data_IF_173469296556
#
_entry.id   IF_173469296556
#
_cell.length_a   1.000
_cell.length_b   1.000
_cell.length_c   1.000
_cell.angle_alpha   90.00
_cell.angle_beta   90.00
_cell.angle_gamma   90.00
#
_symmetry.space_group_name_H-M   'P 1'
#
loop_
_entity.id
_entity.type
_entity.pdbx_description
1 polymer ?
#
# COMPACT_ATOMS: atom_id res chain seq x y z
N UNK A 1 4.81 21.07 -20.08
CA UNK A 1 5.61 20.11 -20.23
C UNK A 1 6.12 19.82 -21.45
N UNK A 2 7.13 19.98 -21.98
CA UNK A 2 8.09 19.28 -23.05
C UNK A 2 8.13 17.65 -23.05
N UNK A 3 7.81 17.16 -24.24
CA UNK A 3 7.95 15.98 -24.49
C UNK A 3 9.09 15.14 -24.36
N UNK A 4 8.97 14.94 -22.82
CA UNK A 4 10.55 13.83 -22.31
C UNK A 4 10.92 13.85 -20.84
N UNK A 5 9.65 15.06 -20.36
CA UNK A 5 9.84 15.20 -18.94
C UNK A 5 9.24 13.43 -18.43
N UNK A 6 10.17 13.01 -17.72
CA UNK A 6 9.09 11.77 -17.28
C UNK A 6 8.52 12.20 -15.55
N UNK A 7 7.42 12.22 -15.98
CA UNK A 7 6.62 12.72 -14.49
C UNK A 7 6.79 11.27 -13.47
N UNK A 8 7.78 11.49 -12.24
CA UNK A 8 7.59 10.44 -11.05
C UNK A 8 6.49 10.01 -10.83
N UNK A 9 5.08 10.45 -11.62
CA UNK A 9 3.93 10.31 -10.82
C UNK A 9 3.60 10.29 -9.75
N UNK A 10 2.05 11.34 -9.36
CA UNK A 10 2.26 11.64 -8.09
C UNK A 10 2.39 10.86 -6.90
N UNK A 11 3.77 10.56 -6.18
CA UNK A 11 4.02 9.83 -5.26
C UNK A 11 2.79 10.29 -4.11
N UNK A 12 2.59 8.86 -4.02
CA UNK A 12 1.15 9.06 -2.81
C UNK A 12 1.57 10.55 -1.77
N UNK A 13 0.60 10.96 -1.66
CA UNK A 13 0.86 12.57 -1.22
C UNK A 13 -0.68 12.63 0.09
N UNK A 14 -0.27 12.29 1.04
CA UNK A 14 -1.11 12.74 2.17
C UNK A 14 -1.72 14.06 2.15
N UNK A 15 -3.31 14.24 1.88
CA UNK A 15 -3.85 15.56 2.52
C UNK A 15 -3.75 16.63 3.64
N UNK A 16 -2.97 16.01 4.51
CA UNK A 16 -3.03 16.50 5.87
C UNK A 16 -2.38 15.29 7.38
N UNK A 17 -1.83 15.71 8.19
CA UNK A 17 -0.87 14.77 8.86
C UNK A 17 -1.21 14.87 9.83
N UNK A 18 -2.26 15.92 10.96
CA UNK A 18 -2.71 15.48 12.28
C UNK A 18 -3.73 14.74 11.71
N UNK A 19 -3.52 13.56 12.96
CA UNK A 19 -4.03 12.33 13.48
C UNK A 19 -5.95 12.82 13.53
N UNK A 20 -6.56 11.94 12.74
CA UNK A 20 -8.07 11.94 13.50
C UNK A 20 -8.61 11.85 14.52
N UNK A 21 -9.35 11.73 14.92
CA UNK A 21 -9.72 11.24 16.33
C UNK A 21 -10.20 9.70 15.94
N UNK A 22 -9.19 9.16 17.39
CA UNK A 22 -9.65 7.82 17.60
C UNK A 22 -8.31 7.22 16.90
N UNK A 23 -7.51 7.32 16.03
CA UNK A 23 -6.35 6.92 15.51
C UNK A 23 -4.93 7.79 16.39
N UNK A 24 -4.10 6.72 16.23
CA UNK A 24 -3.15 6.91 16.91
C UNK A 24 -1.67 6.41 16.32
N UNK A 25 -0.63 6.86 16.84
CA UNK A 25 0.78 6.29 16.28
C UNK A 25 0.61 5.07 17.27
N UNK A 26 1.31 3.76 16.73
CA UNK A 26 1.33 2.72 17.61
C UNK A 26 2.43 2.45 16.69
N UNK A 27 3.74 1.38 17.64
CA UNK A 27 4.26 -0.13 16.98
C UNK A 27 4.01 -1.34 17.47
N UNK A 28 4.27 -2.17 16.58
CA UNK A 28 3.92 -3.60 16.64
C UNK A 28 4.80 -4.57 16.37
N UNK A 29 5.12 -5.10 17.87
CA UNK A 29 6.49 -6.08 17.73
C UNK A 29 6.19 -7.69 17.36
N UNK A 30 6.84 -7.72 16.43
CA UNK A 30 7.20 -9.20 15.82
C UNK A 30 7.86 -10.01 15.83
N UNK A 31 7.79 -11.38 15.45
CA UNK A 31 9.23 -12.36 15.16
C UNK A 31 9.60 -12.23 14.67
N UNK A 32 9.74 -10.87 13.69
CA UNK A 32 10.26 -10.49 12.46
C UNK A 32 10.94 -9.38 12.38
N UNK A 33 10.62 -8.41 13.53
CA UNK A 33 11.39 -6.60 13.37
C UNK A 33 9.68 -6.31 14.11
N UNK A 34 9.91 -4.58 14.44
CA UNK A 34 9.30 -3.82 14.88
C UNK A 34 8.75 -2.94 14.05
N UNK A 35 7.55 -3.15 13.64
CA UNK A 35 6.73 -2.14 12.67
C UNK A 35 6.22 -0.46 12.94
N UNK A 36 6.32 0.22 12.38
CA UNK A 36 5.67 1.42 12.51
C UNK A 36 3.98 1.46 12.48
N UNK A 37 3.26 1.80 12.42
CA UNK A 37 2.16 1.83 12.40
C UNK A 37 0.96 3.27 12.64
N UNK A 38 0.08 3.38 11.96
CA UNK A 38 -1.42 4.42 12.65
C UNK A 38 -2.21 3.10 12.67
N UNK A 39 -3.25 3.00 14.22
CA UNK A 39 -3.67 2.33 14.52
C UNK A 39 -4.89 3.21 14.74
N UNK A 40 -6.28 2.90 14.27
CA UNK A 40 -7.62 3.01 14.37
C UNK A 40 -8.28 2.31 15.29
N UNK A 41 -9.50 2.76 16.07
CA UNK A 41 -9.89 2.09 16.64
C UNK A 41 -11.99 2.86 16.58
N UNK A 42 -12.55 1.81 16.44
CA UNK A 42 -14.02 2.43 16.50
C UNK A 42 -14.17 3.24 17.94
N UNK A 43 -15.54 4.20 18.00
CA UNK A 43 -15.80 5.25 19.56
C UNK A 43 -15.81 4.01 20.35
N UNK A 44 -16.25 3.22 20.48
CA UNK A 44 -16.73 2.12 21.76
C UNK A 44 -15.14 1.68 22.04
N UNK A 45 -14.03 2.04 21.80
CA UNK A 45 -13.09 1.10 21.99
C UNK A 45 -12.88 -0.29 21.57
N UNK A 46 -13.59 -0.87 21.73
CA UNK A 46 -14.14 -2.22 21.49
C UNK A 46 -14.04 -2.38 20.04
N UNK A 47 -13.14 -3.43 19.07
CA UNK A 47 -13.66 -4.00 17.98
C UNK A 47 -14.73 -4.80 17.93
N UNK A 48 -15.55 -4.68 17.23
CA UNK A 48 -16.50 -5.84 17.25
C UNK A 48 -16.73 -6.98 16.20
N UNK A 49 -15.63 -6.71 15.08
CA UNK A 49 -15.07 -7.01 13.79
C UNK A 49 -14.23 -7.34 13.48
N UNK A 50 -14.00 -7.97 12.54
CA UNK A 50 -12.25 -8.47 11.98
C UNK A 50 -11.21 -7.45 11.97
N UNK A 51 -10.35 -7.16 12.14
CA UNK A 51 -9.14 -5.89 12.17
C UNK A 51 -9.03 -5.83 10.32
N UNK A 52 -8.48 -5.29 10.16
CA UNK A 52 -8.06 -4.79 8.71
C UNK A 52 -6.77 -4.03 8.58
N UNK A 53 -5.88 -4.53 8.28
CA UNK A 53 -3.84 -4.27 7.84
C UNK A 53 -4.16 -3.47 6.47
N UNK A 54 -3.92 -2.41 6.26
CA UNK A 54 -3.47 -1.74 5.22
C UNK A 54 -1.76 -1.07 4.86
N UNK A 55 -1.56 -2.11 3.65
CA UNK A 55 0.06 -2.12 3.48
C UNK A 55 0.15 -0.77 1.95
N UNK A 56 1.29 -0.10 2.52
CA UNK A 56 1.30 0.96 1.33
C UNK A 56 2.33 0.74 0.12
N UNK A 57 2.64 1.61 -0.91
CA UNK A 57 3.28 1.28 -1.69
C UNK A 57 4.79 1.65 -1.74
N UNK A 58 5.38 1.07 -3.01
CA UNK A 58 6.28 2.08 -2.77
C UNK A 58 6.73 3.19 -2.76
N UNK A 59 7.86 3.73 -1.62
CA UNK A 59 8.34 5.28 -1.23
C UNK A 59 6.82 5.56 -0.33
N UNK A 60 6.01 5.05 -0.44
CA UNK A 60 4.92 4.93 0.81
C UNK A 60 4.51 5.10 2.11
N UNK A 61 4.10 5.21 2.86
CA UNK A 61 4.02 5.41 4.41
C UNK A 61 2.54 4.93 4.97
N UNK A 62 2.03 4.56 6.33
CA UNK A 62 1.10 4.61 7.19
C UNK A 62 0.23 5.71 6.41
N UNK A 63 0.59 7.05 6.66
CA UNK A 63 0.11 8.30 6.22
C UNK A 63 -0.73 8.59 4.89
N UNK A 64 -0.73 7.51 3.69
CA UNK A 64 -1.25 7.51 2.65
C UNK A 64 -2.54 6.88 3.25
N UNK A 65 -3.05 6.16 4.02
CA UNK A 65 -4.11 5.65 4.49
C UNK A 65 -4.52 6.58 5.47
N UNK A 66 -4.06 7.90 5.99
CA UNK A 66 -4.46 8.73 7.19
C UNK A 66 -6.33 9.29 6.52
N UNK A 67 -6.39 9.74 5.82
CA UNK A 67 -7.83 9.84 5.17
C UNK A 67 -8.89 9.07 5.55
N UNK A 68 -8.61 7.67 5.63
CA UNK A 68 -9.86 6.72 5.32
C UNK A 68 -9.80 6.14 6.95
N UNK A 69 -9.08 6.22 7.67
CA UNK A 69 -8.33 5.13 9.29
C UNK A 69 -9.84 5.39 9.84
N UNK A 70 -10.06 6.53 9.85
CA UNK A 70 -11.26 6.86 11.21
C UNK A 70 -12.27 6.68 10.25
N UNK A 71 -12.58 6.41 9.03
CA UNK A 71 -14.12 6.28 8.43
C UNK A 71 -14.26 4.92 8.17
N UNK A 72 -13.16 4.04 8.65
CA UNK A 72 -13.30 2.39 7.88
C UNK A 72 -13.42 2.17 9.68
N UNK A 73 -12.30 2.76 11.06
CA UNK A 73 -12.93 2.16 11.88
C UNK A 73 -14.09 2.12 12.76
N UNK A 74 -15.53 3.35 12.26
CA UNK A 74 -16.49 3.69 12.44
C UNK A 74 -16.86 2.45 12.24
N UNK A 75 -16.74 1.73 11.10
CA UNK A 75 -17.70 -0.07 10.86
C UNK A 75 -17.51 -0.91 11.57
N UNK A 76 -16.58 -0.88 13.34
CA UNK A 76 -16.93 -1.75 14.31
C UNK A 76 -15.42 -2.19 14.36
N UNK A 77 -14.27 -1.76 13.39
CA UNK A 77 -13.14 -2.58 13.49
C UNK A 77 -12.12 -1.86 13.54
N UNK A 78 -10.93 -2.74 14.32
CA UNK A 78 -9.41 -2.16 14.49
C UNK A 78 -9.13 -1.77 12.70
N UNK A 79 -8.58 -0.89 12.74
CA UNK A 79 -7.94 -0.52 11.32
C UNK A 79 -6.45 -0.22 11.45
N UNK A 80 -5.28 -0.73 10.49
CA UNK A 80 -3.58 -0.45 11.04
C UNK A 80 -3.19 -0.16 9.57
N UNK A 81 -3.22 0.92 9.62
CA UNK A 81 -1.67 0.65 8.10
C UNK A 81 -0.53 0.90 8.45
N UNK A 82 0.47 0.37 7.43
CA UNK A 82 1.88 -0.08 8.29
C UNK A 82 2.80 1.03 7.41
N UNK A 83 4.34 1.22 8.02
CA UNK A 83 5.38 0.85 6.81
C UNK A 83 5.86 -0.45 7.01
N UNK A 84 6.17 -0.78 5.58
CA UNK A 84 6.56 -2.05 5.32
C UNK A 84 8.22 -2.11 5.82
N UNK A 85 9.02 -2.85 5.99
CA UNK A 85 10.54 -2.93 6.36
C UNK A 85 11.46 -1.55 5.72
N UNK A 86 11.62 -1.14 6.32
CA UNK A 86 12.70 -0.63 5.04
C UNK A 86 12.03 1.16 4.82
N UNK A 87 11.19 0.87 4.86
CA UNK A 87 10.24 2.00 4.84
C UNK A 87 9.80 3.49 5.98
N UNK A 88 10.24 4.48 5.68
CA UNK A 88 9.94 5.63 6.64
C UNK A 88 10.60 5.26 8.03
N UNK A 89 9.42 5.02 9.16
CA UNK A 89 9.37 4.82 10.59
C UNK A 89 9.95 3.20 10.98
N UNK A 90 9.58 2.13 9.30
CA UNK A 90 9.88 0.48 9.97
C UNK A 90 11.45 0.86 9.40
N UNK A 91 12.79 0.19 10.57
CA UNK A 91 13.99 -0.11 10.20
C UNK A 91 13.87 -1.01 9.01
N UNK A 92 15.04 -1.60 8.80
CA UNK A 92 15.15 -3.05 8.05
C UNK A 92 17.04 -2.99 7.37
N UNK A 93 17.28 -4.33 6.85
CA UNK A 93 18.62 -4.61 7.44
C UNK A 93 19.74 -4.09 6.08
N UNK A 94 20.78 -3.97 6.05
CA UNK A 94 21.37 -3.92 5.06
C UNK A 94 21.46 -5.13 4.04
N UNK A 95 20.92 -5.58 3.36
CA UNK A 95 20.68 -6.79 2.61
C UNK A 95 19.41 -6.82 1.64
N UNK A 96 19.41 -6.54 0.20
CA UNK A 96 18.95 -6.77 -0.48
C UNK A 96 17.56 -7.46 -0.27
N UNK A 97 17.88 -8.89 0.38
CA UNK A 97 17.50 -10.13 0.03
C UNK A 97 16.21 -9.91 1.21
N UNK A 98 16.40 -9.81 2.00
CA UNK A 98 15.23 -9.09 3.31
C UNK A 98 14.36 -7.99 2.48
N UNK A 99 14.24 -7.64 1.45
CA UNK A 99 12.97 -6.54 0.86
C UNK A 99 12.70 -7.39 -0.44
N UNK A 100 12.76 -8.48 -0.76
CA UNK A 100 12.09 -9.52 -2.11
C UNK A 100 9.95 -9.22 -1.62
N UNK A 101 9.54 -9.08 -2.44
CA UNK A 101 8.04 -9.44 -2.68
C UNK A 101 7.98 -10.66 -1.43
N UNK A 102 8.37 -11.39 -1.48
CA UNK A 102 8.24 -12.60 -0.68
C UNK A 102 8.99 -12.74 0.10
N UNK A 103 10.29 -12.04 1.09
CA UNK A 103 10.20 -11.51 2.65
C UNK A 103 9.31 -11.01 2.83
N UNK A 104 9.01 -9.56 2.33
CA UNK A 104 8.15 -8.48 2.72
C UNK A 104 6.56 -9.11 3.13
N UNK A 105 6.04 -10.08 2.58
CA UNK A 105 4.92 -10.88 2.39
C UNK A 105 5.09 -11.69 3.88
N UNK A 106 6.16 -12.20 3.94
CA UNK A 106 6.24 -13.03 5.40
C UNK A 106 5.84 -12.10 6.68
N UNK A 107 6.52 -10.55 6.49
CA UNK A 107 6.55 -9.70 7.55
C UNK A 107 5.38 -9.79 7.44
N UNK A 108 4.51 -9.49 6.43
CA UNK A 108 2.78 -8.83 6.31
C UNK A 108 1.86 -10.20 7.08
N UNK A 109 2.10 -11.50 6.53
CA UNK A 109 1.61 -12.48 7.26
C UNK A 109 1.93 -12.66 8.64
N UNK A 110 2.89 -12.54 9.28
CA UNK A 110 3.24 -12.17 10.85
C UNK A 110 2.49 -10.70 11.46
N UNK A 111 2.88 -9.95 10.92
CA UNK A 111 1.83 -8.63 11.23
C UNK A 111 0.34 -8.67 11.46
N UNK A 112 -0.21 -9.39 10.11
CA UNK A 112 -1.34 -9.79 10.31
C UNK A 112 -2.04 -11.09 11.19
N UNK A 113 -1.19 -11.91 11.82
CA UNK A 113 -1.42 -13.09 12.66
C UNK A 113 -1.26 -12.03 14.11
N UNK A 114 -0.73 -11.36 14.57
CA UNK A 114 -0.17 -10.19 16.03
C UNK A 114 -1.83 -9.25 15.69
N UNK A 115 -2.12 -8.35 14.28
CA UNK A 115 -3.02 -7.92 14.59
C UNK A 115 -4.88 -8.63 14.80
N UNK A 116 -4.48 -9.67 14.23
CA UNK A 116 -5.56 -10.61 14.44
C UNK A 116 -5.81 -11.38 15.26
N UNK A 117 -4.72 -11.63 16.36
CA UNK A 117 -4.70 -12.24 17.56
C UNK A 117 -4.76 -13.96 16.76
N UNK A 118 -4.30 -14.29 15.80
CA UNK A 118 -4.29 -15.26 15.36
C UNK A 118 -5.92 -15.91 14.53
N UNK A 119 -6.66 -14.75 14.55
CA UNK A 119 -7.94 -14.43 13.99
C UNK A 119 -8.13 -13.57 12.41
N UNK A 120 -8.78 -13.99 11.73
CA UNK A 120 -8.55 -13.43 10.39
C UNK A 120 -8.68 -12.16 10.45
N UNK A 121 -7.74 -11.53 9.58
CA UNK A 121 -7.71 -10.25 8.71
C UNK A 121 -7.96 -9.64 7.57
N UNK A 122 -8.58 -8.48 7.32
CA UNK A 122 -9.20 -8.38 6.26
C UNK A 122 -7.91 -7.26 5.67
N UNK A 123 -6.86 -7.90 4.38
CA UNK A 123 -5.77 -7.41 4.32
C UNK A 123 -5.98 -6.47 2.43
N UNK A 124 -5.34 -5.16 2.54
CA UNK A 124 -5.82 -4.18 1.71
C UNK A 124 -3.77 -4.10 1.44
N UNK A 125 -3.71 -4.60 0.24
CA UNK A 125 -2.26 -3.95 -0.38
C UNK A 125 -2.60 -3.33 -1.63
N UNK A 126 -1.81 -1.66 -1.53
CA UNK A 126 -1.66 -0.73 -2.19
C UNK A 126 -0.74 -0.50 -3.27
N UNK A 127 -0.50 -0.77 -4.31
CA UNK A 127 0.71 -0.49 -5.43
C UNK A 127 1.68 -1.50 -5.22
N UNK A 128 2.95 -1.47 -5.07
CA UNK A 128 3.88 -2.00 -4.57
C UNK A 128 3.40 -2.85 -3.47
N UNK A 129 2.18 -2.41 -2.25
CA UNK A 129 2.06 -3.04 -1.10
C UNK A 129 0.96 -4.19 -1.62
N UNK A 130 0.43 -3.97 -2.78
CA UNK A 130 -0.49 -5.65 -3.06
C UNK A 130 0.58 -6.30 -4.19
N UNK A 131 1.34 -5.99 -4.95
CA UNK A 131 2.39 -6.84 -4.87
C UNK A 131 3.06 -7.84 -4.07
N UNK A 132 3.43 -7.29 -2.56
CA UNK A 132 3.66 -7.63 -1.38
C UNK A 132 2.66 -8.64 -0.91
N UNK A 133 1.48 -8.13 -0.16
CA UNK A 133 0.34 -8.74 0.51
C UNK A 133 0.05 -9.80 -0.44
N UNK A 134 -0.13 -9.78 -1.84
CA UNK A 134 -0.27 -11.17 -2.70
C UNK A 134 0.53 -12.14 -2.26
N UNK A 135 1.97 -11.93 -2.37
CA UNK A 135 2.56 -13.06 -1.34
C UNK A 135 2.64 -14.01 -0.54
N UNK A 136 1.94 -12.99 0.42
CA UNK A 136 1.32 -13.07 2.22
C UNK A 136 0.29 -14.13 1.54
N UNK A 137 -0.42 -13.83 0.87
CA UNK A 137 -2.32 -14.46 0.33
C UNK A 137 -1.62 -16.09 0.07
N UNK A 138 -1.27 -15.79 -0.46
CA UNK A 138 -0.71 -16.98 -1.94
C UNK A 138 0.32 -17.86 -1.03
N UNK A 139 1.36 -17.75 0.05
CA UNK A 139 1.54 -18.49 1.22
C UNK A 139 0.56 -19.28 2.34
N UNK A 140 -0.67 -18.47 2.32
CA UNK A 140 -1.66 -19.27 3.15
C UNK A 140 -1.41 -19.70 4.78
N UNK A 141 -0.73 -18.71 4.78
CA UNK A 141 -0.35 -19.29 6.62
C UNK A 141 -1.13 -18.72 7.59
N UNK A 142 -1.66 -17.47 7.53
CA UNK A 142 -2.90 -16.88 8.15
C UNK A 142 -4.30 -16.91 7.17
N UNK A 143 -5.34 -17.12 8.04
CA UNK A 143 -6.45 -17.07 7.39
C UNK A 143 -6.81 -15.21 7.40
N UNK A 144 -6.98 -15.05 6.04
CA UNK A 144 -7.61 -13.50 5.40
C UNK A 144 -8.57 -13.61 5.24
N UNK A 145 -9.64 -12.98 5.81
CA UNK A 145 -11.28 -12.49 5.76
C UNK A 145 -11.34 -12.06 4.56
N UNK A 146 -10.73 -11.15 3.83
CA UNK A 146 -10.69 -10.85 2.47
C UNK A 146 -9.22 -10.63 2.20
N UNK A 147 -9.26 -10.14 0.96
CA UNK A 147 -7.87 -9.25 0.32
C UNK A 147 -8.83 -8.39 -0.95
N UNK A 148 -7.94 -6.96 -0.46
CA UNK A 148 -7.86 -6.26 -1.80
C UNK A 148 -6.68 -6.20 -2.21
N UNK A 149 -6.39 -5.86 -3.53
CA UNK A 149 -5.61 -5.19 -4.76
C UNK A 149 -5.82 -3.75 -5.04
N UNK A 150 -5.21 -2.89 -4.29
CA UNK A 150 -5.86 -1.37 -4.43
C UNK A 150 -4.44 -0.67 -5.03
N UNK A 151 -5.28 -0.29 -6.81
CA UNK A 151 -4.05 0.26 -7.78
C UNK A 151 -3.06 -0.20 -8.08
N UNK A 152 -3.00 -1.99 -7.76
CA UNK A 152 -1.89 -2.77 -7.54
C UNK A 152 -2.64 -3.68 -9.75
N UNK A 153 -1.32 -4.22 -9.92
CA UNK A 153 -1.42 -5.21 -10.65
C UNK A 153 -1.24 -6.74 -10.55
N UNK A 154 -1.75 -7.61 -11.82
CA UNK A 154 -1.05 -9.34 -11.71
C UNK A 154 0.65 -9.23 -12.07
N UNK A 155 1.11 -8.20 -12.49
CA UNK A 155 2.88 -8.23 -12.90
C UNK A 155 3.08 -7.06 -12.62
N UNK A 156 4.60 -6.86 -13.24
CA UNK A 156 5.43 -5.57 -13.11
C UNK A 156 4.29 -3.85 -13.51
N UNK A 157 4.86 -3.06 -12.91
CA UNK A 157 4.56 -1.77 -13.28
C UNK A 157 4.96 -1.58 -14.79
N UNK A 158 4.12 -0.88 -15.43
CA UNK A 158 4.54 0.10 -16.85
C UNK A 158 4.02 1.44 -16.85
N UNK A 159 4.40 2.18 -18.00
CA UNK A 159 4.09 3.21 -18.70
C UNK A 159 5.04 4.25 -17.20
N UNK A 160 4.95 5.37 -17.15
CA UNK A 160 5.42 6.77 -16.93
C UNK A 160 5.77 6.25 -15.12
N UNK A 161 5.28 5.07 -14.49
CA UNK A 161 5.91 4.95 -13.28
C UNK A 161 7.03 3.67 -13.58
N UNK A 162 6.91 3.00 -14.80
CA UNK A 162 7.93 2.24 -14.76
C UNK A 162 9.01 3.20 -15.17
N UNK A 163 9.22 3.97 -15.62
CA UNK A 163 10.30 4.55 -16.44
C UNK A 163 10.63 5.38 -15.43
N UNK A 164 10.27 6.21 -14.32
CA UNK A 164 10.69 6.41 -13.03
C UNK A 164 11.68 5.52 -12.09
N UNK A 165 11.15 4.26 -12.16
CA UNK A 165 11.55 3.08 -11.21
C UNK A 165 12.47 2.78 -12.01
N UNK A 166 13.15 2.89 -12.99
CA UNK A 166 14.00 2.67 -14.11
C UNK A 166 15.06 3.48 -14.06
N UNK A 167 14.86 4.97 -14.02
CA UNK A 167 15.49 6.55 -13.52
C UNK A 167 16.22 5.86 -11.90
N UNK A 168 15.29 5.52 -11.09
CA UNK A 168 15.72 5.23 -9.64
C UNK A 168 16.81 4.23 -9.60
N UNK A 169 16.69 2.88 -10.40
CA UNK A 169 17.54 1.73 -10.76
C UNK A 169 19.30 2.30 -11.12
N UNK A 170 18.75 3.37 -11.55
CA UNK A 170 20.25 4.46 -12.21
C UNK A 170 20.85 4.80 -11.25
N UNK A 171 20.32 5.89 -10.92
CA UNK A 171 20.62 7.25 -10.35
C UNK A 171 20.72 6.99 -8.79
N UNK A 172 20.02 6.02 -8.16
CA UNK A 172 19.67 5.60 -6.46
C UNK A 172 21.27 5.18 -6.24
N UNK A 173 21.86 3.95 -6.84
CA UNK A 173 23.25 3.86 -6.03
C UNK A 173 24.48 4.72 -5.92
N UNK A 174 24.56 5.56 -7.29
CA UNK A 174 25.72 6.92 -7.62
C UNK A 174 25.26 7.83 -6.90
N UNK A 175 23.86 8.25 -6.30
CA UNK A 175 23.84 10.22 -6.55
C UNK A 175 22.95 9.89 -4.85
N UNK A 176 21.85 8.75 -4.54
CA UNK A 176 21.62 8.85 -3.18
C UNK A 176 20.22 9.20 -3.26
N UNK A 177 19.78 9.08 -2.14
CA UNK A 177 18.17 9.17 -2.49
C UNK A 177 17.74 11.52 -2.25
N UNK A 178 18.75 11.58 -1.54
CA UNK A 178 18.57 13.20 -1.82
C UNK A 178 18.49 14.02 -2.70
N UNK A 179 19.69 13.34 -3.79
CA UNK A 179 19.67 13.65 -5.13
C UNK A 179 18.11 13.25 -6.10
N UNK A 180 17.64 12.12 -5.27
CA UNK A 180 16.54 11.97 -6.16
C UNK A 180 15.61 12.88 -6.08
N UNK A 181 15.75 13.30 -4.40
CA UNK A 181 14.62 14.46 -3.70
C UNK A 181 14.91 15.67 -4.78
N UNK A 182 16.08 16.24 -4.59
CA UNK A 182 16.26 17.66 -5.16
C UNK A 182 16.00 17.91 -6.61
N UNK A 183 16.45 16.53 -7.51
CA UNK A 183 16.69 16.80 -8.89
C UNK A 183 15.15 15.68 -9.57
N UNK A 184 14.49 15.19 -8.52
CA UNK A 184 13.18 14.68 -9.61
C UNK A 184 12.00 15.30 -8.65
N UNK A 185 12.09 15.17 -7.50
CA UNK A 185 10.54 14.38 -6.27
C UNK A 185 9.94 16.04 -5.89
N UNK A 186 10.78 16.86 -5.51
CA UNK A 186 10.74 18.11 -4.92
C UNK A 186 10.19 19.56 -6.19
N UNK A 187 10.79 19.35 -7.40
CA UNK A 187 10.26 20.59 -8.58
C UNK A 187 9.09 19.69 -8.97
N UNK A 188 8.36 18.36 -8.62
CA UNK A 188 7.65 17.77 -8.90
C UNK A 188 6.49 18.64 -7.99
N UNK A 189 6.90 18.39 -7.03
CA UNK A 189 5.77 18.53 -5.74
C UNK A 189 5.35 19.96 -5.68
N UNK A 190 6.53 21.05 -6.00
CA UNK A 190 6.53 22.54 -5.83
C UNK A 190 5.57 22.75 -7.07
N UNK A 191 5.79 22.32 -8.01
CA UNK A 191 4.70 22.17 -9.70
C UNK A 191 3.65 21.77 -9.21
N UNK A 192 3.45 21.05 -8.63
CA UNK A 192 1.87 20.99 -8.12
C UNK A 192 1.16 21.43 -6.91
N UNK A 193 1.85 22.19 -6.77
CA UNK A 193 1.62 23.03 -5.42
C UNK A 193 1.06 22.61 -3.70
N UNK A 194 1.60 21.66 -3.92
CA UNK A 194 1.85 20.65 -2.84
C UNK A 194 2.24 21.80 -1.79
N UNK A 195 1.80 21.40 -0.10
CA UNK A 195 1.47 22.48 0.74
C UNK A 195 3.10 22.69 1.00
N UNK A 196 4.00 23.02 1.81
CA UNK A 196 5.11 23.52 2.19
C UNK A 196 5.35 22.10 3.40
N UNK A 197 3.99 22.04 4.35
CA UNK A 197 4.28 21.06 5.30
C UNK A 197 4.03 19.84 4.74
N UNK A 198 3.56 19.55 3.87
CA UNK A 198 3.69 17.86 3.15
C UNK A 198 4.57 17.76 2.28
N UNK A 199 5.30 18.82 1.69
CA UNK A 199 6.75 18.94 0.72
C UNK A 199 7.68 18.43 2.07
N UNK A 200 7.60 18.85 3.08
CA UNK A 200 8.86 18.46 4.60
C UNK A 200 8.72 17.54 4.89
N UNK A 201 7.25 16.83 4.89
CA UNK A 201 7.10 15.24 5.05
C UNK A 201 7.15 14.22 4.23
N UNK A 202 6.99 14.78 2.91
CA UNK A 202 7.41 13.68 2.22
C UNK A 202 9.01 13.77 1.77
N UNK A 203 9.98 14.58 2.33
CA UNK A 203 11.30 15.02 2.11
C UNK A 203 11.52 13.92 3.44
N UNK A 204 11.57 14.16 4.80
CA UNK A 204 11.46 13.08 5.65
C UNK A 204 11.33 11.90 5.34
N UNK A 205 10.28 11.49 4.69
CA UNK A 205 10.06 10.05 4.59
C UNK A 205 10.65 9.84 4.04
N UNK A 206 11.11 10.33 2.17
CA UNK A 206 12.43 9.12 1.59
C UNK A 206 13.13 9.44 2.21
N UNK A 207 14.11 10.09 2.91
CA UNK A 207 15.31 10.31 3.77
C UNK A 207 15.63 9.47 4.82
N UNK A 208 13.95 8.61 5.35
CA UNK A 208 14.36 7.84 6.40
C UNK A 208 13.77 6.03 5.60
N UNK A 209 14.09 6.24 4.65
CA UNK A 209 14.01 4.66 3.98
C UNK A 209 15.44 3.87 3.83
N UNK A 210 15.53 2.67 4.30
CA UNK A 210 16.88 2.36 3.91
C UNK A 210 16.82 2.23 1.96
N UNK A 211 18.24 2.93 2.01
CA UNK A 211 18.41 2.98 0.03
C UNK A 211 18.79 1.45 -0.40
N UNK A 212 19.28 0.40 0.39
CA UNK A 212 18.99 -0.91 -0.10
C UNK A 212 17.54 -1.27 -0.19
N UNK A 213 17.20 -1.08 0.59
CA UNK A 213 15.53 -1.32 0.75
C UNK A 213 15.01 -0.69 -0.30
N UNK A 214 15.05 0.84 -0.57
CA UNK A 214 14.27 1.06 -2.53
C UNK A 214 14.82 0.80 -3.11
N UNK A 215 16.11 0.38 -3.33
CA UNK A 215 16.90 -0.29 -4.71
C UNK A 215 16.28 -1.58 -4.52
N UNK A 216 16.09 -2.58 -4.19
CA UNK A 216 15.88 -3.70 -3.78
C UNK A 216 14.06 -3.88 -4.82
N UNK A 217 13.43 -3.02 -3.73
CA UNK A 217 11.91 -2.90 -4.05
C UNK A 217 11.73 -2.43 -4.93
N UNK A 218 12.00 -1.22 -5.54
CA UNK A 218 12.27 -0.75 -7.11
C UNK A 218 12.18 -2.00 -7.83
N UNK A 219 13.36 -2.73 -7.88
CA UNK A 219 13.94 -4.15 -8.75
C UNK A 219 12.97 -5.07 -9.01
N UNK A 220 12.07 -4.96 -7.42
CA UNK A 220 10.88 -6.14 -7.70
C UNK A 220 9.74 -5.71 -8.34
N UNK A 221 9.95 -4.54 -8.20
CA UNK A 221 8.10 -3.67 -8.73
C UNK A 221 8.32 -3.88 -10.50
N UNK A 222 9.92 -3.46 -10.71
CA UNK A 222 10.09 -3.79 -12.26
C UNK A 222 9.85 -4.88 -12.78
N UNK A 223 10.10 -5.69 -12.22
CA UNK A 223 10.71 -7.28 -12.66
C UNK A 223 9.46 -8.69 -11.76
N UNK A 224 8.50 -8.11 -11.33
CA UNK A 224 7.43 -9.04 -10.79
C UNK A 224 6.81 -9.49 -11.84
N UNK A 225 6.84 -11.38 -11.56
CA UNK A 225 6.11 -12.04 -12.22
C UNK A 225 4.77 -11.69 -12.39
N UNK A 226 3.76 -12.10 -13.38
CA UNK A 226 2.14 -12.55 -13.22
C UNK A 226 2.13 -13.56 -12.12
N UNK A 227 1.62 -13.71 -10.94
CA UNK A 227 1.03 -14.82 -9.76
C UNK A 227 -0.33 -14.41 -10.22
N UNK A 228 -1.34 -14.31 -10.93
CA UNK A 228 -2.58 -14.80 -10.81
C UNK A 228 -2.69 -15.91 -10.78
N UNK A 229 -2.51 -17.08 -11.60
CA UNK A 229 -3.01 -18.44 -11.42
C UNK A 229 -2.59 -18.69 -9.98
N UNK A 230 -1.36 -18.39 -9.40
CA UNK A 230 -1.43 -19.15 -7.67
C UNK A 230 -2.69 -18.55 -7.01
N UNK A 231 -3.02 -16.96 -7.06
CA UNK A 231 -3.89 -16.18 -6.78
C UNK A 231 -5.37 -17.05 -6.64
N UNK A 232 -5.34 -17.58 -7.86
CA UNK A 232 -6.72 -18.19 -8.34
C UNK A 232 -7.13 -19.40 -7.39
N UNK A 233 -6.09 -20.22 -7.07
CA UNK A 233 -6.09 -21.42 -5.81
C UNK A 233 -6.27 -20.68 -4.49
N UNK A 234 -6.63 -19.42 -4.27
CA UNK A 234 -6.42 -19.08 -2.99
C UNK A 234 -7.97 -19.34 -2.62
N UNK A 235 -8.81 -19.73 -1.84
CA UNK A 235 -10.24 -19.37 -1.48
C UNK A 235 -10.19 -18.35 -0.14
N UNK A 236 -10.21 -16.84 -1.05
CA UNK A 236 -10.12 -15.60 -0.34
C UNK A 236 -11.28 -14.82 -1.36
N UNK A 237 -12.01 -13.96 -0.44
CA UNK A 237 -12.94 -12.97 -1.39
C UNK A 237 -11.63 -12.06 -1.88
N UNK A 238 -11.89 -11.71 -3.07
CA UNK A 238 -11.16 -11.00 -3.32
C UNK A 238 -11.49 -9.59 -3.90
N UNK A 239 -11.23 -8.53 -3.79
CA UNK A 239 -11.54 -7.16 -4.65
C UNK A 239 -10.47 -6.31 -5.35
N UNK A 240 -10.37 -6.29 -6.68
CA UNK A 240 -9.45 -4.86 -7.30
C UNK A 240 -10.46 -3.73 -7.46
N UNK A 241 -9.64 -3.18 -6.22
CA UNK A 241 -9.65 -1.75 -6.51
C UNK A 241 -8.98 -1.01 -6.75
N UNK A 242 -9.48 0.42 -7.93
CA UNK A 242 -8.70 1.15 -8.30
C UNK A 242 -9.24 2.64 -8.83
N UNK A 243 -8.46 3.23 -9.15
CA UNK A 243 -8.55 4.84 -9.80
C UNK A 243 -8.85 4.84 -11.45
N UNK A 244 -9.96 5.75 -11.72
CA UNK A 244 -10.40 5.80 -13.24
C UNK A 244 -9.09 5.94 -13.76
N UNK A 245 -8.08 6.80 -13.56
CA UNK A 245 -6.93 7.32 -13.97
C UNK A 245 -5.66 6.99 -13.68
N UNK A 246 -5.83 5.61 -13.06
CA UNK A 246 -4.69 5.09 -12.53
C UNK A 246 -3.32 4.88 -13.20
N UNK A 247 -2.40 5.16 -13.52
CA UNK A 247 -1.08 5.75 -14.58
C UNK A 247 0.08 4.75 -13.90
N UNK A 248 -0.32 3.87 -12.80
CA UNK A 248 0.63 2.80 -12.30
C UNK A 248 0.47 1.42 -13.49
N UNK A 249 -0.89 0.76 -12.95
CA UNK A 249 -1.56 -0.21 -13.81
C UNK A 249 -2.86 0.21 -14.60
N UNK A 250 -2.78 0.07 -15.75
CA UNK A 250 -3.99 0.76 -16.57
C UNK A 250 -5.01 0.18 -16.28
N UNK A 251 -6.42 0.87 -16.15
CA UNK A 251 -7.55 0.43 -15.82
C UNK A 251 -7.82 -0.71 -16.65
N UNK A 252 -7.86 -0.97 -17.79
CA UNK A 252 -7.62 -2.53 -18.02
C UNK A 252 -7.12 -3.68 -18.19
N UNK A 253 -5.42 -3.19 -17.44
CA UNK A 253 -5.29 -4.15 -16.94
C UNK A 253 -5.50 -5.06 -15.39
N UNK A 254 -6.28 -3.88 -14.89
CA UNK A 254 -6.63 -3.96 -13.15
C UNK A 254 -8.22 -5.11 -13.33
N UNK A 255 -9.16 -4.62 -14.30
CA UNK A 255 -10.26 -5.19 -14.62
C UNK A 255 -10.06 -6.65 -15.29
N UNK A 256 -9.04 -6.68 -16.03
CA UNK A 256 -8.86 -7.88 -16.39
C UNK A 256 -8.04 -8.93 -15.54
N UNK A 257 -7.24 -8.02 -14.59
CA UNK A 257 -6.69 -9.34 -13.43
C UNK A 257 -8.38 -9.24 -12.19
N UNK A 258 -8.67 -8.42 -12.33
CA UNK A 258 -10.45 -8.57 -11.75
C UNK A 258 -11.20 -10.12 -12.50
N UNK A 259 -11.50 -9.80 -13.45
CA UNK A 259 -12.05 -10.47 -14.29
C UNK A 259 -11.46 -12.34 -13.95
N UNK A 260 -9.70 -12.76 -14.50
CA UNK A 260 -9.26 -13.48 -13.83
C UNK A 260 -9.46 -14.26 -12.37
N UNK A 261 -9.16 -13.34 -11.81
CA UNK A 261 -9.46 -13.81 -10.27
C UNK A 261 -10.72 -13.88 -10.07
N UNK A 262 -11.81 -14.19 -11.07
CA UNK A 262 -13.36 -13.89 -10.23
C UNK A 262 -13.44 -12.74 -8.75
N UNK A 263 -13.06 -11.73 -9.11
CA UNK A 263 -12.73 -10.52 -7.74
C UNK A 263 -14.15 -10.03 -7.79
N UNK A 264 -14.69 -9.16 -6.89
CA UNK A 264 -15.19 -7.84 -7.10
C UNK A 264 -14.44 -6.76 -7.81
N UNK A 265 -14.99 -5.59 -8.72
CA UNK A 265 -14.16 -4.85 -9.07
C UNK A 265 -14.85 -3.46 -8.54
N UNK A 266 -14.39 -2.60 -7.89
CA UNK A 266 -14.61 -1.29 -8.21
C UNK A 266 -13.71 -0.29 -8.68
N UNK A 267 -14.21 0.72 -9.66
CA UNK A 267 -13.41 1.97 -9.64
C UNK A 267 -13.42 3.24 -9.63
N UNK A 268 -13.04 3.85 -9.03
CA UNK A 268 -13.07 4.94 -8.22
C UNK A 268 -13.01 6.12 -9.47
N UNK A 269 -14.06 7.00 -9.14
CA UNK A 269 -14.71 7.99 -10.36
C UNK A 269 -13.34 9.08 -10.10
N UNK A 270 -12.79 9.90 -11.11
CA UNK A 270 -11.90 11.23 -10.33
C UNK A 270 -10.38 10.55 -9.90
N UNK A 271 -10.59 9.75 -9.62
CA UNK A 271 -8.81 9.42 -9.01
C UNK A 271 -7.81 8.83 -9.67
N UNK A 272 -6.33 8.85 -9.12
CA UNK A 272 -5.64 8.15 -10.28
C UNK A 272 -5.36 7.19 -9.67
N UNK A 273 -3.90 7.51 -8.72
CA UNK A 273 -3.49 5.49 -8.14
C UNK A 273 -3.13 5.65 -6.80
N UNK A 274 -3.83 6.89 -6.51
CA UNK A 274 -3.86 6.81 -5.21
C UNK A 274 -5.29 7.19 -3.96
N UNK A 275 -5.88 6.33 -4.53
CA UNK A 275 -7.77 5.97 -4.42
C UNK A 275 -8.03 6.74 -2.59
N UNK A 276 -7.27 6.40 -1.60
CA UNK A 276 -7.65 6.77 -0.46
C UNK A 276 -6.67 7.55 0.02
N UNK A 277 -5.92 8.06 -0.54
CA UNK A 277 -5.68 9.64 -0.84
C UNK A 277 -6.73 10.49 -1.34
N UNK A 278 -6.96 10.71 -2.76
CA UNK A 278 -7.50 10.81 -3.83
C UNK A 278 -8.89 11.03 -3.78
N UNK A 279 -9.65 9.92 -2.85
CA UNK A 279 -11.10 9.56 -2.71
C UNK A 279 -11.56 9.06 -1.82
N UNK A 280 -10.87 9.68 -0.48
CA UNK A 280 -11.14 8.52 0.58
C UNK A 280 -12.74 8.49 0.77
N UNK A 281 -12.98 8.87 1.32
CA UNK A 281 -15.09 8.52 0.97
C UNK A 281 -15.37 7.66 0.46
N UNK A 282 -15.23 7.74 -0.90
CA UNK A 282 -15.41 7.05 -1.96
C UNK A 282 -14.64 5.38 -1.92
N UNK A 283 -13.44 5.47 -1.43
CA UNK A 283 -12.50 3.87 -0.99
C UNK A 283 -12.87 3.96 -0.01
N UNK A 284 -12.94 4.37 1.32
CA UNK A 284 -13.53 3.82 2.48
C UNK A 284 -15.10 3.02 2.68
N UNK A 285 -15.55 4.04 1.94
CA UNK A 285 -17.47 3.22 1.67
C UNK A 285 -17.38 1.67 0.84
N UNK A 286 -16.39 1.73 -0.45
CA UNK A 286 -16.20 0.27 -0.98
C UNK A 286 -15.46 -0.91 -0.49
N UNK A 287 -13.96 -0.26 0.52
CA UNK A 287 -13.76 -1.19 1.56
C UNK A 287 -14.95 -1.92 2.06
N UNK A 288 -15.34 -1.36 3.03
CA UNK A 288 -16.62 -1.34 4.20
C UNK A 288 -17.18 -1.91 3.85
N UNK A 289 -18.12 -1.77 2.74
CA UNK A 289 -18.84 -2.69 1.68
C UNK A 289 -18.43 -4.41 1.75
N UNK A 290 -17.42 -4.14 0.81
CA UNK A 290 -16.87 -5.46 0.99
C UNK A 290 -16.30 -6.19 2.10
N UNK A 291 -15.57 -5.81 3.05
CA UNK A 291 -15.60 -6.44 4.27
C UNK A 291 -16.62 -7.43 4.90
N UNK A 292 -18.25 -5.90 4.90
CA UNK A 292 -19.13 -6.76 5.62
C UNK A 292 -19.63 -7.87 4.63
N UNK A 293 -19.67 -7.71 3.16
CA UNK A 293 -20.33 -8.83 3.06
C UNK A 293 -19.13 -10.11 2.54
N UNK A 294 -17.83 -9.86 2.85
CA UNK A 294 -16.72 -11.26 3.25
C UNK A 294 -17.14 -11.64 4.46
N UNK A 295 -17.32 -11.09 5.38
CA UNK A 295 -17.72 -11.92 6.48
C UNK A 295 -18.59 -12.02 6.92
N UNK A 296 -19.87 -11.82 6.04
CA UNK A 296 -21.56 -12.47 5.52
C UNK A 296 -21.55 -13.43 5.26
N UNK A 297 -20.39 -14.25 4.33
CA UNK A 297 -19.69 -15.54 4.18
C UNK A 297 -18.96 -16.42 4.44
N UNK A 298 -18.60 -16.06 5.71
CA UNK A 298 -17.71 -16.78 6.65
C UNK A 298 -18.51 -17.30 7.52
N UNK A 299 -18.64 -18.64 7.90
CA UNK A 299 -19.30 -19.02 8.86
C UNK A 299 -18.76 -18.66 10.35
N UNK A 300 -19.62 -17.99 11.40
CA UNK A 300 -19.17 -18.00 12.66
C UNK A 300 -18.41 -19.17 13.31
#
# INVERSE_FOLDING_TARGET
MSPGEVSWGHVSTPRFLTLPPGVRSRYFETAVGTFAALEALPVSGIPERWPALLVPGLTGSKEDFIAVLQTLAQSGRQVVAVDMRGQFETSGPDDPLAYTCAALGNDIDTLAHVIGHGGPVHLVGHSFGGLVTREAVIDGRTRFASFTLMSSGPSSIVGPRERAGRIMMKELPEFGLESIWHTRMEPEALAAGVPDEIIAFLRKRLFANSQTGMFAMTGEVLSAPDRSEELTQVEVPTLVLYGEHDDGWPPKTQSEMARRLHADCVVVPGSAHSPAVEAPETTAAALTRFWNAAEARLPG
#
